data_IF_278690315659
#
_entry.id   IF_278690315659
#
_cell.length_a   1.000
_cell.length_b   1.000
_cell.length_c   1.000
_cell.angle_alpha   90.00
_cell.angle_beta   90.00
_cell.angle_gamma   90.00
#
_symmetry.space_group_name_H-M   'P 1'
#
loop_
_entity.id
_entity.type
_entity.pdbx_description
1 polymer ?
#
# COMPACT_ATOMS: atom_id res chain seq x y z
N UNK A 1 -57.92 -16.38 48.07
CA UNK A 1 -57.21 -15.48 47.51
C UNK A 1 -56.05 -15.02 48.54
N UNK A 2 -55.97 -14.94 49.80
CA UNK A 2 -55.14 -14.61 50.98
C UNK A 2 -53.43 -15.11 50.90
N UNK A 3 -53.32 -16.53 50.25
CA UNK A 3 -52.37 -16.95 50.31
C UNK A 3 -51.44 -16.70 48.81
N UNK A 4 -51.86 -15.84 47.87
CA UNK A 4 -51.08 -15.35 47.02
C UNK A 4 -50.81 -13.49 47.34
N UNK A 5 -51.61 -13.00 47.93
CA UNK A 5 -51.39 -12.02 48.31
C UNK A 5 -50.16 -11.80 49.72
N UNK A 6 -50.27 -12.63 50.17
CA UNK A 6 -48.63 -12.83 51.22
C UNK A 6 -47.66 -12.93 50.14
N UNK A 7 -47.86 -14.06 49.56
CA UNK A 7 -46.66 -14.28 48.80
C UNK A 7 -45.89 -12.93 47.93
N UNK A 8 -47.27 -12.48 47.27
CA UNK A 8 -46.59 -11.15 46.46
C UNK A 8 -46.02 -9.99 47.45
N UNK A 9 -46.52 -9.94 48.46
CA UNK A 9 -45.82 -8.75 49.50
C UNK A 9 -44.52 -9.34 49.89
N UNK A 10 -44.39 -10.73 50.70
CA UNK A 10 -43.37 -11.28 50.58
C UNK A 10 -42.07 -11.29 49.31
N UNK A 11 -42.39 -11.18 47.96
CA UNK A 11 -41.79 -11.23 46.85
C UNK A 11 -41.23 -9.75 46.65
N UNK A 12 -42.30 -8.59 46.86
CA UNK A 12 -41.99 -7.31 46.87
C UNK A 12 -41.13 -6.80 47.64
N UNK A 13 -41.03 -7.50 49.23
CA UNK A 13 -40.16 -6.89 50.36
C UNK A 13 -38.58 -7.21 49.75
N UNK A 14 -38.55 -9.05 49.54
CA UNK A 14 -37.06 -9.09 48.97
C UNK A 14 -36.70 -8.51 47.62
N UNK A 15 -37.14 -8.30 46.76
CA UNK A 15 -37.16 -7.32 45.45
C UNK A 15 -36.86 -6.05 46.09
N UNK A 16 -37.25 -5.24 47.05
CA UNK A 16 -37.19 -3.95 47.56
C UNK A 16 -35.70 -4.11 48.22
N UNK A 17 -35.72 -5.32 48.97
CA UNK A 17 -34.17 -5.51 49.68
C UNK A 17 -33.23 -5.75 48.91
N UNK A 18 -32.96 -6.24 47.98
CA UNK A 18 -32.11 -6.67 47.03
C UNK A 18 -31.91 -5.16 46.33
N UNK A 19 -32.84 -4.84 45.66
CA UNK A 19 -32.78 -3.32 45.65
C UNK A 19 -32.38 -2.09 46.02
N UNK A 20 -31.70 -2.40 47.54
CA UNK A 20 -31.89 -1.63 48.37
C UNK A 20 -30.02 -1.88 48.71
N UNK A 21 -29.93 -2.67 48.31
CA UNK A 21 -28.37 -3.64 49.30
C UNK A 21 -27.30 -3.90 47.34
N UNK A 22 -28.29 -3.77 47.00
CA UNK A 22 -27.39 -3.57 45.01
C UNK A 22 -26.92 -2.72 44.56
N UNK A 23 -28.45 -2.00 44.17
CA UNK A 23 -28.83 -1.30 43.44
C UNK A 23 -27.63 0.10 43.39
N UNK A 24 -27.20 0.65 43.94
CA UNK A 24 -26.12 1.30 44.70
C UNK A 24 -24.74 0.77 43.77
N UNK A 25 -24.56 -0.39 43.55
CA UNK A 25 -23.47 -1.05 43.18
C UNK A 25 -23.63 -1.83 41.54
N UNK A 26 -25.06 -1.96 41.26
CA UNK A 26 -25.65 -2.26 40.00
C UNK A 26 -25.09 -0.48 39.24
N UNK A 27 -25.60 0.78 39.40
CA UNK A 27 -26.08 1.42 39.38
C UNK A 27 -24.82 2.50 39.00
N UNK A 28 -23.67 1.92 40.09
CA UNK A 28 -22.30 2.38 39.63
C UNK A 28 -21.53 1.98 38.68
N UNK A 29 -22.21 0.25 38.89
CA UNK A 29 -21.64 -0.61 37.55
C UNK A 29 -21.63 0.02 36.22
N UNK A 30 -23.21 0.10 35.94
CA UNK A 30 -23.94 0.59 34.73
C UNK A 30 -22.66 2.07 34.53
N UNK A 31 -23.16 3.29 35.52
CA UNK A 31 -22.33 4.57 35.76
C UNK A 31 -21.33 4.14 35.06
N UNK A 32 -20.20 3.61 35.50
CA UNK A 32 -18.85 3.05 35.03
C UNK A 32 -18.88 2.58 33.85
N UNK A 33 -19.76 1.75 33.09
CA UNK A 33 -19.63 1.33 31.91
C UNK A 33 -20.30 2.22 30.70
N UNK A 34 -21.26 3.02 31.31
CA UNK A 34 -21.75 4.21 30.27
C UNK A 34 -20.86 5.06 30.24
N UNK A 35 -19.75 5.87 31.26
CA UNK A 35 -18.70 6.47 31.41
C UNK A 35 -17.65 5.80 30.30
N UNK A 36 -17.39 4.97 30.13
CA UNK A 36 -16.02 3.86 29.42
C UNK A 36 -16.59 3.67 27.99
N UNK A 37 -18.04 3.73 27.97
CA UNK A 37 -18.65 4.13 26.38
C UNK A 37 -18.44 5.40 25.72
N UNK A 38 -18.99 6.38 26.52
CA UNK A 38 -18.67 7.62 25.90
C UNK A 38 -17.02 7.89 25.84
N UNK A 39 -16.31 7.60 26.69
CA UNK A 39 -15.03 7.98 26.58
C UNK A 39 -14.62 7.52 25.01
N UNK A 40 -14.59 5.86 24.90
CA UNK A 40 -14.77 5.28 23.54
C UNK A 40 -15.38 5.61 22.29
N UNK A 41 -16.28 6.16 22.40
CA UNK A 41 -16.83 7.09 21.29
C UNK A 41 -16.57 7.97 20.70
N UNK A 42 -16.37 9.02 21.92
CA UNK A 42 -15.35 10.51 21.96
C UNK A 42 -14.35 10.18 20.79
N UNK A 43 -13.32 9.45 21.55
CA UNK A 43 -12.00 8.78 21.03
C UNK A 43 -12.44 8.28 19.12
N UNK A 44 -12.98 7.73 19.39
CA UNK A 44 -13.39 6.97 18.21
C UNK A 44 -13.88 7.64 16.99
N UNK A 45 -14.82 9.07 17.35
CA UNK A 45 -15.19 9.89 16.50
C UNK A 45 -14.21 11.17 15.97
N UNK A 46 -13.16 11.48 17.43
CA UNK A 46 -12.29 12.34 17.05
C UNK A 46 -11.12 11.56 16.11
N UNK A 47 -11.02 10.22 15.80
CA UNK A 47 -10.04 9.71 15.47
C UNK A 47 -10.88 10.11 14.07
N UNK A 48 -11.84 9.51 13.51
CA UNK A 48 -12.57 9.30 12.28
C UNK A 48 -12.51 10.62 11.97
N UNK A 49 -12.61 11.64 12.80
CA UNK A 49 -12.98 13.06 12.17
C UNK A 49 -11.58 13.63 11.44
N UNK A 50 -10.55 13.55 12.45
CA UNK A 50 -9.28 13.78 11.65
C UNK A 50 -8.98 12.85 10.18
N UNK A 51 -9.40 11.67 10.57
CA UNK A 51 -8.87 10.94 9.19
C UNK A 51 -9.85 11.34 7.89
N UNK A 52 -10.92 11.96 7.94
CA UNK A 52 -11.76 12.62 7.02
C UNK A 52 -11.50 13.51 6.75
N UNK A 53 -10.55 14.74 7.30
CA UNK A 53 -10.26 15.81 7.04
C UNK A 53 -9.00 15.34 6.22
N UNK A 54 -7.97 14.72 6.33
CA UNK A 54 -7.29 14.07 5.73
C UNK A 54 -7.35 13.81 4.54
N UNK A 55 -8.57 13.07 4.19
CA UNK A 55 -9.20 12.13 2.95
C UNK A 55 -9.80 13.26 1.83
N UNK A 56 -10.21 14.46 2.34
CA UNK A 56 -10.70 15.34 1.79
C UNK A 56 -9.65 16.15 1.25
N UNK A 57 -8.30 16.57 2.05
CA UNK A 57 -7.30 17.24 1.34
C UNK A 57 -6.88 16.61 0.55
N UNK A 58 -6.52 14.75 0.74
CA UNK A 58 -5.64 13.77 -0.41
C UNK A 58 -6.79 13.75 -1.64
N UNK A 59 -7.82 13.89 -1.46
CA UNK A 59 -9.04 14.11 -2.83
C UNK A 59 -8.46 15.27 -3.70
N UNK A 60 -9.01 16.44 -2.88
CA UNK A 60 -8.31 17.95 -3.68
C UNK A 60 -7.33 17.93 -4.60
N UNK A 61 -6.07 16.93 -3.90
CA UNK A 61 -5.27 17.14 -3.93
C UNK A 61 -5.10 16.22 -5.36
N UNK A 62 -5.33 14.92 -5.36
CA UNK A 62 -5.56 14.12 -6.65
C UNK A 62 -5.62 14.73 -8.03
N UNK A 63 -7.32 15.14 -7.90
CA UNK A 63 -8.17 16.06 -8.58
C UNK A 63 -6.95 17.34 -9.21
N UNK A 64 -6.04 17.84 -8.53
CA UNK A 64 -5.00 18.93 -8.86
C UNK A 64 -4.33 18.46 -9.82
N UNK A 65 -3.69 17.04 -9.53
CA UNK A 65 -2.89 16.19 -10.18
C UNK A 65 -3.05 15.35 -11.40
N UNK A 66 -4.79 15.32 -11.63
CA UNK A 66 -4.85 15.09 -12.71
C UNK A 66 -5.50 16.10 -13.48
N UNK A 67 -5.76 17.50 -13.39
CA UNK A 67 -5.33 18.37 -13.86
C UNK A 67 -4.51 18.64 -14.90
N UNK A 68 -2.98 18.36 -14.46
CA UNK A 68 -2.04 18.74 -15.21
C UNK A 68 -0.53 19.33 -14.98
N UNK A 69 0.09 19.63 -15.44
CA UNK A 69 1.38 20.17 -14.33
C UNK A 69 1.65 20.87 -14.18
N UNK A 70 0.36 22.18 -14.64
CA UNK A 70 0.47 23.81 -14.18
C UNK A 70 -0.13 23.66 -12.71
N UNK A 71 -1.06 22.44 -12.34
CA UNK A 71 -1.86 22.19 -11.19
C UNK A 71 -1.39 21.04 -10.03
N UNK A 72 -0.03 20.32 -10.61
CA UNK A 72 0.59 20.01 -9.70
C UNK A 72 1.76 20.71 -8.96
N UNK A 73 1.98 21.53 -9.54
CA UNK A 73 2.84 22.95 -8.40
C UNK A 73 2.39 23.24 -7.31
N UNK A 74 1.14 23.51 -7.48
CA UNK A 74 0.39 23.89 -6.53
C UNK A 74 0.19 23.07 -5.51
N UNK A 75 -0.13 21.22 -6.25
CA UNK A 75 -0.37 20.40 -4.97
C UNK A 75 0.85 20.26 -4.08
N UNK A 76 1.42 20.52 -4.54
CA UNK A 76 3.45 20.46 -3.56
C UNK A 76 3.12 20.53 -2.94
N UNK A 77 2.82 21.95 -2.26
CA UNK A 77 2.22 22.69 -0.95
C UNK A 77 1.90 22.28 -0.05
N UNK A 78 0.48 21.31 -0.51
CA UNK A 78 -0.53 20.68 0.19
C UNK A 78 -0.21 19.65 0.73
N UNK A 79 0.49 18.58 -0.20
CA UNK A 79 1.28 17.24 -0.09
C UNK A 79 2.36 17.24 1.03
N UNK A 80 3.13 18.47 0.75
CA UNK A 80 3.96 18.65 1.86
C UNK A 80 3.87 18.84 3.54
N UNK A 81 2.40 19.68 3.86
CA UNK A 81 1.82 19.20 5.02
C UNK A 81 1.19 17.88 5.57
N UNK A 82 0.68 17.39 4.40
CA UNK A 82 0.16 16.06 4.57
C UNK A 82 0.95 14.88 5.19
N UNK A 83 2.49 15.04 4.60
CA UNK A 83 3.56 14.00 4.52
C UNK A 83 3.78 13.83 6.08
N UNK A 84 2.97 14.80 7.29
CA UNK A 84 3.15 14.68 8.56
C UNK A 84 1.82 14.77 9.50
N UNK A 85 1.18 14.66 8.34
CA UNK A 85 -0.36 14.14 9.10
C UNK A 85 -0.80 12.76 9.24
N UNK A 86 -1.61 12.42 9.75
CA UNK A 86 -2.46 10.81 10.36
C UNK A 86 -1.17 9.31 10.36
N UNK A 87 -1.79 8.62 10.14
CA UNK A 87 -1.39 7.51 9.75
C UNK A 87 0.00 7.46 9.43
N UNK A 88 1.08 6.00 9.94
CA UNK A 88 2.02 5.82 8.57
C UNK A 88 1.45 5.96 7.33
N UNK A 89 0.53 5.01 7.34
CA UNK A 89 -0.11 4.85 5.63
C UNK A 89 -0.39 6.29 5.07
N UNK A 90 -0.85 7.04 5.61
CA UNK A 90 -1.39 8.31 5.30
C UNK A 90 0.13 8.60 4.67
N UNK A 91 1.00 9.39 5.71
CA UNK A 91 2.29 9.90 5.82
C UNK A 91 2.98 9.72 4.50
N UNK A 92 3.05 8.49 4.63
CA UNK A 92 3.71 7.81 3.61
C UNK A 92 2.81 7.79 1.78
N UNK A 93 1.92 7.84 2.07
CA UNK A 93 0.61 8.02 0.68
C UNK A 93 0.92 9.70 0.37
N UNK A 94 1.25 10.23 1.06
CA UNK A 94 1.37 11.71 0.59
C UNK A 94 2.76 11.67 0.09
N UNK A 95 3.63 11.34 0.86
CA UNK A 95 5.14 11.52 0.06
C UNK A 95 5.25 10.64 -1.00
N UNK A 96 4.44 9.58 -1.60
CA UNK A 96 4.39 9.04 -2.72
C UNK A 96 3.99 9.94 -3.64
N UNK A 97 2.77 10.47 -3.28
CA UNK A 97 2.21 11.39 -3.84
C UNK A 97 2.60 12.94 -4.19
N UNK A 98 3.64 13.60 -3.48
CA UNK A 98 4.35 14.65 -3.34
C UNK A 98 5.62 14.42 -4.58
N UNK A 99 6.31 13.32 -4.82
CA UNK A 99 7.63 12.28 -5.36
C UNK A 99 6.83 12.54 -6.66
N UNK A 100 5.40 11.68 -6.88
CA UNK A 100 4.95 11.95 -8.06
C UNK A 100 4.55 13.20 -9.02
N UNK A 101 4.36 14.49 -7.93
CA UNK A 101 4.07 15.78 -8.43
C UNK A 101 5.04 16.36 -8.83
N UNK A 102 6.45 15.73 -8.44
CA UNK A 102 8.02 16.65 -8.54
C UNK A 102 7.78 16.11 -9.54
N UNK A 103 8.02 14.70 -10.43
CA UNK A 103 8.07 14.21 -11.67
C UNK A 103 7.24 14.61 -12.59
N UNK A 104 6.24 15.20 -12.57
CA UNK A 104 5.01 15.84 -13.33
C UNK A 104 5.22 17.35 -13.71
N UNK A 105 6.33 18.04 -12.59
CA UNK A 105 6.72 19.21 -12.36
C UNK A 105 8.02 19.18 -13.27
N UNK A 106 8.77 18.23 -13.32
CA UNK A 106 9.61 17.90 -14.22
C UNK A 106 11.35 17.84 -13.25
N UNK A 107 10.87 17.70 -12.51
CA UNK A 107 11.79 17.57 -10.90
C UNK A 107 12.40 16.04 -10.93
N UNK A 108 12.65 15.43 -11.61
CA UNK A 108 13.00 13.63 -11.18
C UNK A 108 14.05 13.78 -10.44
N UNK A 109 14.81 14.26 -10.26
CA UNK A 109 15.76 13.76 -9.30
C UNK A 109 15.59 14.72 -7.93
N UNK A 110 14.63 15.14 -7.41
CA UNK A 110 14.13 15.83 -6.18
C UNK A 110 13.23 14.46 -6.23
N UNK A 111 12.41 13.80 -6.70
CA UNK A 111 11.22 12.96 -6.75
C UNK A 111 11.98 11.78 -6.22
N UNK A 112 12.94 11.01 -7.18
CA UNK A 112 13.84 10.01 -7.12
C UNK A 112 14.52 9.86 -5.31
N UNK A 113 14.69 10.99 -4.97
CA UNK A 113 15.52 11.47 -3.43
C UNK A 113 14.22 11.01 -2.54
N UNK A 114 13.18 11.42 -3.38
CA UNK A 114 11.97 11.25 -1.82
C UNK A 114 11.65 9.91 -1.89
N UNK A 115 11.68 9.14 -2.99
CA UNK A 115 11.42 7.95 -3.34
C UNK A 115 12.19 6.89 -2.61
N UNK A 116 13.72 7.51 -2.82
CA UNK A 116 14.39 6.74 -2.04
C UNK A 116 14.15 6.55 -0.46
N UNK A 117 14.18 7.85 0.13
CA UNK A 117 13.72 8.21 1.45
C UNK A 117 12.86 7.76 2.02
N UNK A 118 11.25 7.23 0.61
CA UNK A 118 10.32 6.27 1.10
C UNK A 118 10.69 5.17 1.44
N UNK A 119 11.79 4.94 0.63
CA UNK A 119 11.99 3.20 0.72
C UNK A 119 12.98 2.65 1.42
N UNK A 120 13.32 3.80 1.98
CA UNK A 120 13.92 3.59 3.65
C UNK A 120 13.34 3.68 4.99
N UNK A 121 12.25 3.80 4.46
CA UNK A 121 11.74 4.36 5.84
C UNK A 121 11.21 2.75 6.26
N UNK A 122 11.68 2.41 8.07
CA UNK A 122 10.92 1.70 8.36
C UNK A 122 9.56 1.48 8.69
N UNK A 123 9.07 2.75 8.97
CA UNK A 123 7.63 3.04 9.81
C UNK A 123 6.84 2.86 8.53
N UNK A 124 7.17 3.04 7.27
CA UNK A 124 6.37 2.89 5.89
C UNK A 124 5.75 1.72 5.70
N UNK A 125 4.35 1.47 5.42
CA UNK A 125 4.12 -0.03 5.17
C UNK A 125 5.09 -0.43 3.42
N UNK A 126 5.38 -1.73 4.42
CA UNK A 126 6.42 -2.27 3.05
C UNK A 126 5.88 -2.27 1.80
N UNK A 127 4.73 -2.64 0.78
CA UNK A 127 4.11 -2.10 -0.44
C UNK A 127 4.48 -0.81 -0.81
N UNK A 128 4.33 0.29 0.15
CA UNK A 128 4.56 1.50 -0.50
C UNK A 128 6.19 1.40 -0.38
N UNK A 129 7.07 0.86 0.63
CA UNK A 129 8.40 1.17 0.58
C UNK A 129 9.33 0.24 -1.52
N UNK A 130 7.92 -0.58 -1.58
CA UNK A 130 8.58 -1.38 -2.83
C UNK A 130 8.10 -0.51 -3.74
N UNK A 131 7.26 0.01 -3.75
CA UNK A 131 6.94 0.71 -4.63
C UNK A 131 7.73 1.77 -4.78
N UNK A 132 8.46 2.64 -3.81
CA UNK A 132 8.99 3.60 -3.79
C UNK A 132 10.47 3.44 -3.78
N UNK A 133 10.87 2.12 -3.93
CA UNK A 133 11.69 1.72 -4.83
C UNK A 133 12.19 1.48 -5.95
N UNK A 134 10.53 1.06 -6.76
CA UNK A 134 11.15 0.75 -7.89
C UNK A 134 10.55 2.17 -8.67
N UNK A 135 10.07 2.84 -8.18
CA UNK A 135 10.13 4.24 -8.80
C UNK A 135 11.19 5.05 -9.28
N UNK A 136 12.08 5.12 -7.30
CA UNK A 136 13.59 5.44 -7.71
C UNK A 136 14.26 5.28 -8.89
N UNK A 137 14.39 3.39 -8.94
CA UNK A 137 15.21 2.97 -9.78
C UNK A 137 14.72 3.32 -11.20
N UNK A 138 13.34 3.29 -11.54
CA UNK A 138 12.95 3.67 -12.86
C UNK A 138 13.29 5.40 -13.51
N UNK A 139 13.44 6.58 -12.51
CA UNK A 139 13.76 7.70 -12.70
C UNK A 139 15.32 7.33 -12.81
N UNK A 140 15.97 6.46 -12.08
CA UNK A 140 17.89 6.93 -12.44
C UNK A 140 18.28 5.89 -13.09
N UNK A 141 17.12 4.91 -13.43
CA UNK A 141 17.42 3.29 -14.47
C UNK A 141 18.83 3.89 -15.37
N UNK A 142 19.05 4.95 -15.88
CA UNK A 142 20.28 5.15 -16.66
C UNK A 142 21.28 5.51 -16.01
N UNK A 143 21.50 6.22 -14.77
CA UNK A 143 22.05 6.69 -14.32
C UNK A 143 22.84 5.80 -12.50
N UNK A 144 21.99 4.63 -12.50
CA UNK A 144 22.69 3.74 -11.43
C UNK A 144 23.33 2.30 -12.62
N UNK A 145 24.20 2.03 -11.78
CA UNK A 145 25.07 0.67 -12.45
C UNK A 145 23.81 -0.32 -12.49
N UNK A 146 23.82 -1.23 -13.62
CA UNK A 146 22.78 -2.01 -13.59
C UNK A 146 22.58 -3.54 -12.34
N UNK A 147 23.46 -3.78 -12.07
CA UNK A 147 23.95 -4.74 -11.14
C UNK A 147 22.75 -4.12 -9.64
N UNK A 148 23.14 -2.78 -9.28
CA UNK A 148 22.37 -2.28 -8.20
C UNK A 148 20.84 -2.49 -8.60
N UNK A 149 20.03 -2.02 -10.12
CA UNK A 149 18.75 -2.46 -10.17
C UNK A 149 18.76 -3.98 -9.49
N UNK A 150 19.61 -4.91 -9.83
CA UNK A 150 19.02 -6.79 -9.86
C UNK A 150 18.84 -6.38 -8.47
N UNK A 151 20.00 -5.93 -7.71
CA UNK A 151 20.01 -6.25 -6.76
C UNK A 151 18.91 -5.70 -5.55
N UNK A 152 18.35 -4.85 -5.96
CA UNK A 152 17.32 -3.71 -5.06
C UNK A 152 16.26 -4.65 -5.27
N UNK A 153 16.00 -5.00 -6.80
CA UNK A 153 14.75 -5.33 -7.30
C UNK A 153 14.34 -6.96 -7.29
N UNK A 154 15.04 -7.54 -7.46
CA UNK A 154 14.99 -8.86 -8.11
C UNK A 154 14.06 -9.61 -7.15
N UNK A 155 14.23 -9.65 -5.59
CA UNK A 155 13.44 -9.90 -5.05
C UNK A 155 11.94 -9.70 -5.21
N UNK A 156 11.41 -8.59 -5.80
CA UNK A 156 9.91 -8.09 -6.37
C UNK A 156 9.67 -8.59 -7.35
N UNK A 157 10.57 -8.93 -8.47
CA UNK A 157 11.00 -9.76 -9.79
C UNK A 157 10.45 -10.77 -9.36
N UNK A 158 10.00 -11.86 -8.84
CA UNK A 158 8.76 -12.90 -8.96
C UNK A 158 7.64 -13.29 -9.19
N UNK A 159 7.45 -14.70 -9.89
CA UNK A 159 5.90 -14.62 -9.76
C UNK A 159 5.14 -14.81 -8.76
N UNK A 160 3.78 -14.11 -8.77
CA UNK A 160 3.12 -14.06 -7.72
C UNK A 160 3.48 -13.06 -6.87
N UNK A 161 4.36 -12.21 -6.86
CA UNK A 161 4.77 -10.84 -6.53
C UNK A 161 3.94 -9.87 -7.30
N UNK A 162 2.82 -9.10 -5.77
CA UNK A 162 2.02 -7.57 -6.79
C UNK A 162 3.44 -6.66 -7.52
N UNK A 163 4.48 -6.75 -7.56
CA UNK A 163 5.32 -6.25 -8.23
C UNK A 163 6.22 -6.60 -9.01
N UNK A 164 5.61 -8.00 -9.28
CA UNK A 164 6.48 -8.87 -10.57
C UNK A 164 6.53 -7.99 -11.60
N UNK A 165 5.14 -7.72 -12.46
CA UNK A 165 5.68 -7.26 -13.98
C UNK A 165 5.88 -5.85 -13.77
N UNK A 166 6.12 -5.09 -12.96
CA UNK A 166 7.06 -3.60 -13.29
C UNK A 166 8.50 -3.64 -12.21
N UNK A 167 8.80 -4.31 -11.34
CA UNK A 167 10.41 -5.00 -11.13
C UNK A 167 10.84 -5.41 -12.07
N UNK A 168 10.36 -6.71 -12.49
CA UNK A 168 10.97 -7.53 -13.23
C UNK A 168 11.10 -6.87 -14.69
N UNK A 169 10.40 -6.22 -14.96
CA UNK A 169 10.74 -5.22 -16.71
C UNK A 169 12.04 -4.65 -16.04
N UNK A 170 12.18 -3.66 -14.75
CA UNK A 170 13.46 -3.15 -14.74
C UNK A 170 14.31 -3.88 -14.49
N UNK A 171 14.29 -4.95 -13.84
CA UNK A 171 15.79 -6.53 -13.65
C UNK A 171 15.97 -6.85 -14.89
N UNK A 172 14.82 -7.10 -16.15
CA UNK A 172 15.29 -7.64 -17.08
C UNK A 172 15.58 -6.40 -17.94
N UNK A 173 15.37 -5.10 -17.99
CA UNK A 173 16.10 -4.16 -18.69
C UNK A 173 17.70 -4.26 -18.37
N UNK A 174 17.53 -4.30 -16.19
CA UNK A 174 19.26 -4.24 -16.40
C UNK A 174 19.95 -5.28 -16.34
N UNK A 175 19.62 -6.70 -17.01
CA UNK A 175 20.27 -7.98 -17.70
C UNK A 175 20.64 -6.95 -18.96
N UNK A 176 19.58 -7.16 -19.81
CA UNK A 176 20.00 -6.40 -21.09
C UNK A 176 21.49 -5.08 -21.22
N UNK A 177 21.17 -4.01 -20.56
CA UNK A 177 22.31 -3.61 -20.32
C UNK A 177 23.33 -3.92 -19.73
N UNK A 178 23.89 -5.31 -19.35
CA UNK A 178 24.88 -6.19 -18.88
C UNK A 178 25.23 -7.30 -19.85
N UNK A 179 24.62 -7.14 -21.11
CA UNK A 179 24.56 -7.93 -22.14
C UNK A 179 23.74 -9.76 -21.59
N UNK A 180 23.22 -9.57 -20.81
CA UNK A 180 22.95 -10.65 -20.55
C UNK A 180 20.90 -11.42 -21.00
N UNK A 181 21.11 -11.35 -22.34
CA UNK A 181 20.19 -11.60 -22.87
C UNK A 181 19.07 -13.25 -22.28
N UNK A 182 20.13 -14.21 -21.84
CA UNK A 182 20.07 -15.29 -21.22
C UNK A 182 18.77 -14.93 -19.81
N UNK A 183 19.15 -14.40 -19.49
CA UNK A 183 18.78 -14.23 -18.16
C UNK A 183 17.30 -12.67 -18.56
N UNK A 184 17.02 -11.72 -19.18
CA UNK A 184 16.28 -11.30 -19.66
C UNK A 184 15.28 -11.95 -20.44
N UNK A 185 15.78 -12.70 -21.31
CA UNK A 185 14.43 -13.63 -22.10
C UNK A 185 13.27 -14.07 -21.26
N UNK A 186 14.00 -15.11 -20.40
CA UNK A 186 12.99 -16.13 -19.61
C UNK A 186 12.59 -14.77 -18.56
N UNK A 187 12.49 -13.67 -18.20
CA UNK A 187 11.95 -13.00 -17.08
C UNK A 187 10.31 -12.38 -17.91
N UNK A 188 10.94 -11.77 -19.20
CA UNK A 188 10.01 -11.07 -19.72
C UNK A 188 9.11 -12.30 -20.23
N UNK A 189 9.27 -13.17 -20.83
CA UNK A 189 8.27 -14.35 -21.26
C UNK A 189 7.58 -14.63 -20.58
N UNK A 190 8.19 -14.86 -19.14
CA UNK A 190 7.46 -15.22 -17.38
C UNK A 190 6.49 -13.98 -17.18
N UNK A 191 6.89 -12.84 -17.21
CA UNK A 191 6.00 -11.13 -17.08
C UNK A 191 4.90 -11.50 -18.30
N UNK A 192 5.14 -11.72 -19.13
CA UNK A 192 4.21 -12.05 -20.58
C UNK A 192 3.10 -13.03 -20.56
N UNK A 193 3.35 -13.87 -19.78
CA UNK A 193 2.19 -14.99 -19.45
C UNK A 193 1.26 -15.09 -17.89
N UNK A 194 2.17 -13.81 -17.50
CA UNK A 194 1.24 -13.30 -15.98
C UNK A 194 -0.37 -12.95 -16.55
N UNK A 195 -1.02 -13.17 -15.50
CA UNK A 195 -2.26 -13.20 -15.58
C UNK A 195 -2.88 -12.20 -15.27
N UNK A 196 -2.27 -11.64 -13.66
CA UNK A 196 -1.84 -10.59 -12.31
C UNK A 196 -1.24 -9.49 -12.83
N UNK A 197 -0.29 -9.24 -13.96
CA UNK A 197 0.00 -8.60 -14.56
C UNK A 197 -1.36 -7.83 -16.03
N UNK A 198 -0.83 -6.06 -15.85
CA UNK A 198 -1.60 -5.70 -17.06
C UNK A 198 -1.49 -6.07 -18.45
N UNK A 199 -2.49 -5.93 -19.10
CA UNK A 199 -2.44 -6.77 -20.58
C UNK A 199 -1.31 -6.07 -21.17
N UNK A 200 -1.03 -4.15 -21.65
CA UNK A 200 -0.26 -3.31 -22.00
C UNK A 200 1.58 -4.07 -21.39
N UNK A 201 1.41 -4.19 -20.13
CA UNK A 201 2.43 -5.01 -20.14
C UNK A 201 2.64 -6.12 -20.39
N UNK A 202 2.58 -6.75 -20.05
CA UNK A 202 2.57 -8.30 -20.76
C UNK A 202 2.17 -8.33 -22.04
N UNK A 203 1.77 -7.41 -23.22
CA UNK A 203 1.86 -7.54 -24.48
C UNK A 203 3.20 -6.66 -24.44
N UNK A 204 4.07 -5.87 -24.07
CA UNK A 204 4.85 -5.19 -24.23
C UNK A 204 6.05 -6.41 -24.13
N UNK A 205 6.22 -6.65 -22.66
CA UNK A 205 7.27 -7.91 -22.05
C UNK A 205 7.52 -9.19 -23.30
N UNK A 206 6.07 -9.73 -23.71
CA UNK A 206 5.88 -11.01 -24.57
C UNK A 206 6.66 -10.45 -26.40
N UNK A 207 6.33 -9.28 -26.63
CA UNK A 207 7.18 -8.51 -27.59
C UNK A 207 8.79 -8.96 -27.47
N UNK A 208 9.10 -8.02 -25.88
CA UNK A 208 10.89 -8.00 -25.97
C UNK A 208 11.32 -9.54 -25.48
N UNK A 209 10.49 -10.52 -25.69
CA UNK A 209 10.49 -11.98 -25.20
C UNK A 209 10.95 -12.78 -26.13
N UNK A 210 9.88 -12.26 -27.70
CA UNK A 210 10.11 -12.85 -29.00
C UNK A 210 11.67 -11.95 -29.57
N UNK A 211 11.51 -10.70 -29.28
CA UNK A 211 12.87 -10.22 -29.95
C UNK A 211 14.55 -11.39 -29.25
N UNK A 212 14.25 -11.36 -28.40
CA UNK A 212 14.94 -12.49 -27.70
C UNK A 212 15.29 -13.93 -28.07
N UNK A 213 14.62 -14.19 -28.92
CA UNK A 213 14.21 -15.36 -28.98
C UNK A 213 13.56 -16.33 -28.05
N UNK A 214 12.98 -15.78 -26.94
CA UNK A 214 11.74 -17.12 -25.93
C UNK A 214 10.55 -16.35 -26.19
N UNK A 215 9.84 -17.57 -27.22
CA UNK A 215 8.75 -17.90 -27.08
C UNK A 215 7.98 -17.73 -25.74
N UNK A 216 6.62 -17.13 -26.00
CA UNK A 216 5.47 -17.92 -24.80
C UNK A 216 5.40 -19.01 -24.68
N UNK A 217 5.60 -19.85 -25.46
CA UNK A 217 5.72 -21.47 -25.56
C UNK A 217 6.87 -21.88 -24.97
N UNK A 218 8.19 -21.74 -25.29
CA UNK A 218 9.39 -23.03 -24.96
C UNK A 218 10.23 -22.83 -23.97
N UNK A 219 9.42 -23.43 -23.01
CA UNK A 219 10.47 -23.44 -21.67
C UNK A 219 10.48 -25.22 -21.65
N UNK A 220 10.03 -25.79 -22.90
CA UNK A 220 10.30 -27.50 -23.36
C UNK A 220 10.41 -27.73 -24.48
N UNK A 221 11.30 -27.29 -25.28
CA UNK A 221 12.29 -27.89 -26.52
C UNK A 221 13.62 -27.30 -26.95
N UNK A 222 14.33 -27.52 -26.08
CA UNK A 222 16.10 -27.75 -26.78
C UNK A 222 17.06 -28.36 -26.17
N UNK A 223 16.54 -29.75 -25.59
CA UNK A 223 17.57 -30.38 -25.45
C UNK A 223 17.64 -31.10 -27.07
N UNK A 224 18.34 -30.35 -27.97
CA UNK A 224 19.35 -31.41 -29.06
C UNK A 224 19.59 -32.32 -28.74
N UNK A 225 19.26 -33.67 -29.40
CA UNK A 225 20.57 -34.57 -29.02
C UNK A 225 21.65 -34.20 -30.29
N UNK A 226 22.58 -34.54 -28.78
CA UNK A 226 24.16 -34.86 -29.69
C UNK A 226 24.01 -36.20 -30.69
N UNK A 227 24.29 -35.42 -32.13
CA UNK A 227 24.47 -36.53 -33.27
C UNK A 227 26.26 -36.82 -32.80
N UNK A 228 26.32 -38.67 -32.02
CA UNK A 228 27.58 -39.00 -32.95
C UNK A 228 27.30 -40.68 -33.55
#
# INVERSE_FOLDING_TARGET
>A
MFLREVDEALREQQMVDIAKRYGKLIGGGIALLLAGLGGYLYWDHSVKQAAGEVSEKTTLVLDRLAAGPTSAGAALKDLEALKSEGSAGARANAAMLHAAALVQTGKAEEAAKEFAALAANPEAPQPLRDLAAIRELAIRFDAVPPQQVIDRLKPLAVPGNPWFGSAGELVGMAYLKQGKPDLAGPLFAAIGKDKDVPQSLASRMRQLAGQLGYESGDAAATVAPAQN
#
